data_IF_373777807703
#
_entry.id   IF_373777807703
#
_cell.length_a   1.000
_cell.length_b   1.000
_cell.length_c   1.000
_cell.angle_alpha   90.00
_cell.angle_beta   90.00
_cell.angle_gamma   90.00
#
_symmetry.space_group_name_H-M   'P 1'
#
loop_
_entity.id
_entity.type
_entity.pdbx_description
1 polymer ?
#
# COMPACT_ATOMS: atom_id res chain seq x y z
N UNK A 1 -7.86 -6.96 20.84
CA UNK A 1 -7.13 -6.68 19.60
C UNK A 1 -5.81 -5.70 20.07
N UNK A 2 -5.35 -5.31 19.36
CA UNK A 2 -4.28 -3.91 19.43
C UNK A 2 -4.90 -2.95 18.32
N UNK A 3 -5.41 -1.57 18.39
CA UNK A 3 -5.31 -0.78 17.31
C UNK A 3 -4.60 0.67 17.59
N UNK A 4 -4.25 1.01 16.65
CA UNK A 4 -3.06 1.68 16.27
C UNK A 4 -3.58 3.42 15.30
N UNK A 5 -3.66 4.39 15.73
CA UNK A 5 -3.40 5.38 14.98
C UNK A 5 -2.90 6.45 15.13
N UNK A 6 -2.36 6.74 14.18
CA UNK A 6 -1.50 8.06 13.80
C UNK A 6 -0.98 8.63 12.88
N UNK A 7 -0.26 9.82 12.66
CA UNK A 7 0.54 10.75 11.58
C UNK A 7 1.54 11.38 11.91
N UNK A 8 2.14 12.30 11.05
CA UNK A 8 3.29 12.59 10.66
C UNK A 8 3.27 13.65 9.56
N UNK A 9 4.20 14.74 10.15
CA UNK A 9 4.15 16.03 9.35
C UNK A 9 6.05 16.23 9.31
N UNK A 10 6.44 16.51 7.98
CA UNK A 10 7.86 16.56 7.57
C UNK A 10 7.97 17.98 7.34
N UNK A 11 8.96 18.70 8.08
CA UNK A 11 9.34 19.94 7.65
C UNK A 11 10.57 20.54 6.04
N UNK A 12 11.01 19.04 6.24
CA UNK A 12 12.06 19.26 5.06
C UNK A 12 11.95 19.60 3.77
N UNK A 13 12.53 19.94 3.10
CA UNK A 13 12.61 20.00 1.35
C UNK A 13 12.97 19.09 0.93
N UNK A 14 12.26 18.97 -0.33
CA UNK A 14 12.08 17.84 -0.81
C UNK A 14 11.35 17.43 -2.61
N UNK A 15 11.94 17.50 -3.18
CA UNK A 15 10.92 17.71 -5.32
C UNK A 15 9.80 16.85 -5.06
N UNK A 16 8.84 17.34 -6.00
CA UNK A 16 7.06 17.19 -5.97
C UNK A 16 8.14 16.00 -7.07
N UNK A 17 6.57 15.05 -6.97
CA UNK A 17 6.62 13.50 -7.76
C UNK A 17 5.81 14.01 -9.17
N UNK A 18 6.18 13.80 -10.13
CA UNK A 18 5.68 13.99 -11.57
C UNK A 18 6.24 15.10 -12.51
N UNK A 19 5.72 15.50 -13.30
CA UNK A 19 6.32 16.39 -14.37
C UNK A 19 6.49 17.80 -13.87
N UNK A 20 6.28 18.37 -12.17
CA UNK A 20 6.84 19.17 -11.67
C UNK A 20 7.58 18.39 -10.24
N UNK A 21 8.73 18.53 -10.57
CA UNK A 21 9.88 18.20 -9.84
C UNK A 21 10.47 19.56 -8.50
N UNK A 22 9.57 20.92 -9.15
CA UNK A 22 10.09 21.61 -8.04
C UNK A 22 9.99 21.47 -6.56
N UNK A 23 10.86 21.82 -5.94
CA UNK A 23 10.85 21.74 -4.12
C UNK A 23 9.66 22.26 -3.46
N UNK A 24 9.40 21.61 -2.71
CA UNK A 24 8.06 21.59 -1.97
C UNK A 24 8.86 21.48 -0.16
N UNK A 25 7.79 21.85 0.37
CA UNK A 25 8.10 21.54 2.25
C UNK A 25 6.38 20.97 3.06
N UNK A 26 6.62 20.23 3.59
CA UNK A 26 5.21 19.89 4.89
C UNK A 26 4.52 18.85 4.06
N UNK A 27 5.53 17.85 3.88
CA UNK A 27 4.72 16.47 3.77
C UNK A 27 3.56 15.76 4.81
N UNK A 28 3.57 15.00 4.72
CA UNK A 28 2.22 14.71 5.69
C UNK A 28 1.46 13.12 5.56
N UNK A 29 1.27 12.55 6.53
CA UNK A 29 0.48 11.15 6.03
C UNK A 29 -0.03 10.98 7.45
N UNK A 30 -0.97 10.06 7.40
CA UNK A 30 -2.07 9.15 8.29
C UNK A 30 -1.91 7.75 8.63
N UNK A 31 -2.22 6.92 9.51
CA UNK A 31 -2.23 5.53 9.52
C UNK A 31 -3.09 5.17 10.33
N UNK A 32 -3.82 4.21 9.87
CA UNK A 32 -4.42 3.57 11.35
C UNK A 32 -4.54 1.90 10.83
N UNK A 33 -3.87 0.90 12.05
CA UNK A 33 -3.47 -0.38 12.33
C UNK A 33 -4.46 -0.91 13.15
N UNK A 34 -5.23 -2.65 12.75
CA UNK A 34 -6.16 -3.06 13.34
C UNK A 34 -5.64 -4.57 14.23
N UNK A 35 -5.31 -5.16 14.58
CA UNK A 35 -5.48 -6.21 15.05
C UNK A 35 -6.93 -7.41 15.72
N UNK A 36 -7.39 -7.98 15.33
CA UNK A 36 -8.14 -8.46 16.53
C UNK A 36 -8.27 -10.02 16.58
N UNK A 37 -8.66 -11.08 17.27
CA UNK A 37 -9.17 -12.09 17.42
C UNK A 37 -10.27 -12.41 17.34
N UNK A 38 -10.84 -12.88 16.29
CA UNK A 38 -12.11 -12.99 16.03
C UNK A 38 -12.66 -14.69 16.43
N UNK A 39 -12.40 -15.59 16.23
CA UNK A 39 -12.44 -16.57 17.18
C UNK A 39 -11.70 -17.40 18.04
N UNK A 40 -12.09 -18.55 18.49
CA UNK A 40 -11.27 -18.81 19.82
C UNK A 40 -11.64 -20.47 19.81
N UNK A 41 -10.90 -21.39 19.88
CA UNK A 41 -11.65 -22.77 19.91
C UNK A 41 -11.53 -23.00 21.09
N UNK A 42 -12.46 -23.74 21.63
CA UNK A 42 -13.17 -24.08 22.84
C UNK A 42 -11.95 -25.44 23.46
N UNK A 43 -11.06 -26.02 23.02
CA UNK A 43 -10.35 -26.38 23.59
C UNK A 43 -8.86 -26.10 23.69
N UNK A 44 -8.56 -25.01 22.93
CA UNK A 44 -7.07 -24.23 23.14
C UNK A 44 -7.62 -22.50 22.80
N UNK A 45 -7.55 -22.00 23.86
CA UNK A 45 -7.89 -20.81 23.56
C UNK A 45 -6.59 -19.62 22.72
N UNK A 46 -5.54 -20.79 23.01
CA UNK A 46 -4.41 -20.27 21.63
C UNK A 46 -4.67 -19.85 20.09
N UNK A 47 -5.68 -20.73 19.99
CA UNK A 47 -6.10 -21.87 18.48
C UNK A 47 -7.31 -20.73 18.14
N UNK A 48 -7.08 -20.57 16.37
CA UNK A 48 -8.09 -20.11 16.24
C UNK A 48 -7.61 -18.58 15.11
N UNK A 49 -8.89 -17.71 14.64
CA UNK A 49 -9.11 -16.87 13.37
C UNK A 49 -8.32 -15.63 14.44
N UNK A 50 -7.25 -14.77 13.96
CA UNK A 50 -7.09 -13.31 14.14
C UNK A 50 -7.24 -12.80 12.71
N UNK A 51 -7.75 -11.49 12.92
CA UNK A 51 -7.93 -10.95 11.48
C UNK A 51 -6.94 -9.38 11.63
N UNK A 52 -6.59 -8.90 10.55
CA UNK A 52 -5.68 -7.77 10.72
C UNK A 52 -6.36 -6.64 9.60
N UNK A 53 -6.37 -5.38 9.68
CA UNK A 53 -6.43 -4.39 8.79
C UNK A 53 -5.51 -3.27 9.10
N UNK A 54 -4.78 -2.48 7.82
CA UNK A 54 -3.80 -1.42 7.89
C UNK A 54 -3.98 -0.60 6.71
N UNK A 55 -4.62 0.14 7.04
CA UNK A 55 -4.51 1.73 5.93
C UNK A 55 -3.79 2.87 6.52
N UNK A 56 -3.05 3.46 4.90
CA UNK A 56 -2.06 4.55 4.93
C UNK A 56 -2.58 5.44 3.75
N UNK A 57 -2.43 6.84 4.49
CA UNK A 57 -2.48 8.00 3.55
C UNK A 57 -1.23 8.49 3.27
N UNK A 58 -0.31 9.07 2.19
CA UNK A 58 0.59 9.60 1.99
C UNK A 58 0.45 11.10 1.14
N UNK A 59 1.15 11.83 1.12
CA UNK A 59 1.30 13.28 0.52
C UNK A 59 0.93 13.04 -0.69
N UNK A 60 0.02 13.72 -1.23
CA UNK A 60 0.13 13.59 -2.82
C UNK A 60 0.91 14.53 -3.53
N UNK A 61 1.61 15.25 -3.19
CA UNK A 61 2.97 16.20 -3.84
C UNK A 61 3.93 15.30 -3.95
N UNK A 62 4.65 15.01 -3.14
CA UNK A 62 5.82 14.19 -2.47
C UNK A 62 6.02 12.12 -2.72
N UNK A 63 5.04 11.80 -2.31
CA UNK A 63 4.93 10.20 -2.04
C UNK A 63 4.91 9.41 -2.89
N UNK A 64 5.73 8.44 -3.43
CA UNK A 64 5.20 8.08 -4.32
C UNK A 64 4.17 6.39 -4.73
N UNK A 65 3.66 6.41 -3.39
CA UNK A 65 2.29 5.60 -2.91
C UNK A 65 1.70 6.78 -2.05
N UNK A 66 0.34 7.10 -2.64
CA UNK A 66 -0.49 7.81 -1.93
C UNK A 66 -1.33 7.17 -0.97
N UNK A 67 -1.69 5.47 -1.08
CA UNK A 67 -2.61 4.87 -0.34
C UNK A 67 -1.88 3.44 -0.18
N UNK A 68 -2.22 3.19 0.70
CA UNK A 68 -1.61 1.54 0.92
C UNK A 68 -2.71 0.74 2.05
N UNK A 69 -3.15 -0.66 1.53
CA UNK A 69 -4.04 -1.02 2.68
C UNK A 69 -3.74 -2.59 2.24
N UNK A 70 -4.01 -3.14 3.70
CA UNK A 70 -3.70 -4.85 3.90
C UNK A 70 -4.67 -4.80 4.91
N UNK A 71 -5.37 -6.25 4.06
CA UNK A 71 -6.67 -6.96 5.39
C UNK A 71 -5.88 -8.51 4.71
N UNK A 72 -6.23 -8.93 6.38
CA UNK A 72 -6.24 -10.63 6.20
C UNK A 72 -6.55 -11.19 7.19
N UNK A 73 -5.79 -12.55 7.70
CA UNK A 73 -6.09 -12.89 8.98
C UNK A 73 -5.35 -14.18 9.03
N UNK A 74 -5.10 -14.51 10.17
CA UNK A 74 -4.13 -15.96 10.48
C UNK A 74 -5.11 -16.83 11.60
N UNK A 75 -5.05 -17.86 10.77
CA UNK A 75 -5.54 -19.23 11.58
C UNK A 75 -4.63 -19.84 12.08
N UNK A 76 -4.92 -19.87 13.36
CA UNK A 76 -3.78 -20.98 14.02
C UNK A 76 -4.14 -22.14 14.38
N UNK A 77 -3.69 -23.07 14.23
CA UNK A 77 -3.99 -24.56 14.55
C UNK A 77 -4.54 -25.28 13.50
N UNK A 78 -4.27 -26.45 12.93
CA UNK A 78 -4.34 -27.33 11.95
C UNK A 78 -4.40 -28.53 12.33
N UNK A 79 -5.77 -29.16 12.44
CA UNK A 79 -6.26 -30.52 12.61
C UNK A 79 -5.49 -30.77 14.14
N UNK A 80 -4.87 -31.21 14.53
CA UNK A 80 -3.75 -32.32 15.13
C UNK A 80 -2.51 -30.83 15.46
N UNK A 81 -2.32 -30.64 14.66
CA UNK A 81 -0.77 -29.37 14.52
C UNK A 81 -1.45 -28.21 15.00
N UNK A 82 -1.47 -28.05 16.45
CA UNK A 82 -2.20 -26.90 17.20
C UNK A 82 -1.03 -25.54 16.98
N UNK A 83 0.23 -25.42 16.73
CA UNK A 83 1.18 -24.56 16.67
C UNK A 83 1.39 -24.56 14.78
N UNK A 84 0.70 -24.93 13.94
CA UNK A 84 0.44 -25.03 12.36
C UNK A 84 -0.39 -23.75 11.78
N UNK A 85 0.19 -22.46 11.21
CA UNK A 85 -0.81 -21.92 11.42
C UNK A 85 -1.11 -21.25 9.40
N UNK A 86 -1.82 -21.40 8.80
CA UNK A 86 -2.43 -20.72 7.95
C UNK A 86 -2.47 -19.15 8.09
N UNK A 87 -2.10 -18.69 6.86
CA UNK A 87 -2.29 -16.74 6.48
C UNK A 87 -3.00 -16.68 5.49
N UNK A 88 -3.77 -15.82 4.59
CA UNK A 88 -4.64 -14.83 3.71
C UNK A 88 -4.33 -13.67 3.95
N UNK A 89 -3.91 -12.92 3.38
CA UNK A 89 -3.80 -11.14 3.52
C UNK A 89 -3.78 -10.91 1.62
N UNK A 90 -4.74 -9.70 1.72
CA UNK A 90 -4.66 -9.07 0.80
C UNK A 90 -3.84 -7.78 0.73
N UNK A 91 -2.89 -7.17 -0.15
CA UNK A 91 -2.93 -5.39 -0.59
C UNK A 91 -2.98 -5.06 -1.53
N UNK A 92 -3.25 -4.00 -1.19
CA UNK A 92 -3.32 -2.64 -2.39
C UNK A 92 -2.78 -1.48 -2.22
N UNK A 93 -2.36 -0.75 -3.23
CA UNK A 93 -1.16 0.45 -3.54
C UNK A 93 -2.10 1.37 -4.33
N UNK A 94 -1.86 2.24 -4.26
CA UNK A 94 -2.30 3.55 -5.21
C UNK A 94 -0.95 4.44 -5.72
N UNK A 95 -0.40 3.99 -6.36
CA UNK A 95 0.74 5.16 -7.16
C UNK A 95 0.25 6.66 -6.90
N UNK A 96 1.35 7.07 -7.19
CA UNK A 96 0.62 8.78 -7.19
C UNK A 96 0.90 9.09 -8.85
N UNK A 97 -0.62 9.23 -9.21
CA UNK A 97 -1.12 9.44 -10.50
C UNK A 97 -0.34 10.48 -11.02
N UNK A 98 0.53 11.66 -10.52
CA UNK A 98 1.97 12.46 -11.12
C UNK A 98 2.70 11.54 -11.64
N UNK A 99 3.24 10.60 -11.02
CA UNK A 99 4.51 9.55 -11.14
C UNK A 99 3.50 9.15 -13.13
N UNK A 100 2.65 8.21 -12.84
CA UNK A 100 1.67 7.86 -14.25
C UNK A 100 2.06 9.05 -15.34
N UNK A 101 1.45 9.78 -15.18
CA UNK A 101 1.41 11.44 -16.39
C UNK A 101 2.62 11.24 -16.46
N UNK A 102 3.82 11.33 -15.50
CA UNK A 102 5.03 11.73 -15.73
C UNK A 102 5.71 10.92 -17.10
N UNK A 103 5.62 9.38 -17.00
CA UNK A 103 5.88 8.53 -17.95
C UNK A 103 5.05 8.70 -18.97
N UNK A 104 3.83 8.58 -19.30
CA UNK A 104 2.85 9.24 -20.25
C UNK A 104 3.80 10.04 -21.01
N UNK A 105 3.96 10.92 -20.54
CA UNK A 105 4.80 12.15 -21.35
C UNK A 105 6.45 11.93 -21.78
N UNK A 106 6.79 11.21 -21.10
CA UNK A 106 8.00 10.64 -21.57
C UNK A 106 7.58 9.59 -22.83
N UNK A 107 6.69 8.91 -22.66
CA UNK A 107 6.22 7.84 -23.85
C UNK A 107 6.18 8.68 -25.09
N UNK A 108 5.59 10.12 -24.82
CA UNK A 108 4.92 10.84 -26.11
C UNK A 108 6.48 11.39 -26.23
N UNK A 109 7.28 11.98 -25.53
CA UNK A 109 8.46 12.19 -25.66
C UNK A 109 9.25 11.63 -26.81
N UNK A 110 9.31 10.01 -26.08
CA UNK A 110 10.41 9.64 -27.24
C UNK A 110 9.49 8.67 -28.29
N UNK A 111 8.52 9.14 -28.73
CA UNK A 111 7.74 9.27 -30.10
C UNK A 111 6.91 8.15 -30.25
N UNK A 112 6.56 7.00 -28.77
CA UNK A 112 5.60 5.90 -28.57
C UNK A 112 4.34 5.95 -29.21
N UNK A 113 3.74 5.26 -29.66
CA UNK A 113 2.58 5.39 -30.69
C UNK A 113 1.25 5.00 -29.30
N UNK A 114 0.28 6.47 -29.97
CA UNK A 114 -0.90 5.77 -28.86
C UNK A 114 -1.80 4.72 -28.36
N UNK A 115 -1.56 3.94 -29.51
CA UNK A 115 -1.92 2.52 -29.38
C UNK A 115 -1.20 1.30 -28.80
N UNK A 116 0.19 2.20 -28.41
CA UNK A 116 1.25 1.06 -27.67
C UNK A 116 0.49 0.72 -26.76
N UNK A 117 1.09 -0.80 -26.45
CA UNK A 117 0.46 -1.62 -24.96
C UNK A 117 0.82 -0.88 -23.99
N UNK A 118 2.10 0.57 -23.95
CA UNK A 118 2.83 0.84 -23.11
C UNK A 118 1.56 1.45 -21.98
N UNK A 119 0.63 2.08 -22.75
CA UNK A 119 -0.15 3.60 -22.37
C UNK A 119 -0.91 2.24 -21.31
N UNK A 120 -1.37 1.20 -21.83
CA UNK A 120 -2.15 0.81 -21.21
C UNK A 120 -1.87 -0.31 -19.67
N UNK A 121 -0.56 0.14 -19.56
CA UNK A 121 0.18 -1.02 -17.95
C UNK A 121 -0.30 -0.09 -17.17
N UNK A 122 -0.66 -1.21 -15.90
CA UNK A 122 -1.59 -0.54 -14.57
C UNK A 122 -0.57 0.31 -13.91
N UNK A 123 -0.90 0.91 -13.11
CA UNK A 123 -0.22 1.52 -12.34
C UNK A 123 1.21 0.60 -11.53
N UNK A 124 0.86 -0.39 -11.56
CA UNK A 124 2.02 -1.23 -10.84
C UNK A 124 2.70 -1.98 -11.66
N UNK A 125 2.64 -1.99 -13.06
CA UNK A 125 3.19 -2.69 -13.92
C UNK A 125 4.16 -1.66 -14.43
N UNK A 126 3.41 -0.10 -14.63
CA UNK A 126 4.71 1.23 -14.69
C UNK A 126 5.74 1.27 -13.90
N UNK A 127 5.85 0.82 -12.62
CA UNK A 127 6.41 0.30 -11.55
C UNK A 127 7.76 -0.03 -11.81
N UNK A 128 7.48 -0.90 -12.33
CA UNK A 128 8.49 -2.35 -12.68
C UNK A 128 9.35 -1.85 -13.96
N UNK A 129 9.00 -1.23 -14.67
CA UNK A 129 9.43 -1.00 -16.02
C UNK A 129 10.52 0.43 -16.08
N UNK A 130 10.47 1.00 -14.64
CA UNK A 130 11.53 1.77 -14.63
C UNK A 130 13.05 1.71 -14.58
#
# INVERSE_FOLDING_TARGET
GVYKFGGYYDTSRVDQRGLDTSPTTGRHGAYVLAEQRLTREAGDPQRGLTAFAQYMVSDVDTAQIRRWYALGGVYQGIGKRAQDSIALGYVGADINRRLVDARRADLVGMGVPGDSPLYQLSQAEELFEL
#
